data_IF_425441963273
#
_entry.id   IF_425441963273
#
_cell.length_a   1.000
_cell.length_b   1.000
_cell.length_c   1.000
_cell.angle_alpha   90.00
_cell.angle_beta   90.00
_cell.angle_gamma   90.00
#
_symmetry.space_group_name_H-M   'P 1'
#
loop_
_entity.id
_entity.type
_entity.pdbx_description
1 polymer ?
#
# COMPACT_ATOMS: atom_id res chain seq x y z
N UNK A 1 -28.52 12.37 -8.89
CA UNK A 1 -28.02 11.16 -7.90
C UNK A 1 -26.79 10.53 -8.21
N UNK A 2 -27.10 10.34 -9.86
CA UNK A 2 -26.24 9.91 -9.99
C UNK A 2 -24.49 10.63 -10.68
N UNK A 3 -24.93 12.25 -10.51
CA UNK A 3 -24.12 12.90 -10.91
C UNK A 3 -23.05 13.60 -9.46
N UNK A 4 -23.51 12.94 -8.37
CA UNK A 4 -22.94 13.24 -6.89
C UNK A 4 -22.05 11.94 -6.97
N UNK A 5 -22.24 10.81 -7.38
CA UNK A 5 -21.34 9.52 -7.19
C UNK A 5 -20.78 9.70 -8.28
N UNK A 6 -20.73 10.11 -9.60
CA UNK A 6 -19.46 10.36 -10.13
C UNK A 6 -18.63 11.30 -9.63
N UNK A 7 -19.17 12.31 -9.22
CA UNK A 7 -17.94 13.10 -9.16
C UNK A 7 -17.35 12.87 -7.31
N UNK A 8 -18.02 11.69 -6.70
CA UNK A 8 -16.88 11.40 -5.38
C UNK A 8 -16.17 10.41 -6.00
N UNK A 9 -16.52 9.37 -7.13
CA UNK A 9 -15.15 8.51 -7.09
C UNK A 9 -14.50 9.13 -8.29
N UNK A 10 -14.54 10.21 -9.10
CA UNK A 10 -13.32 10.79 -9.52
C UNK A 10 -12.55 11.79 -8.71
N UNK A 11 -13.03 11.97 -7.48
CA UNK A 11 -12.23 13.00 -6.36
C UNK A 11 -11.33 11.91 -5.64
N UNK A 12 -11.86 10.56 -5.78
CA UNK A 12 -11.10 9.40 -4.94
C UNK A 12 -10.09 8.97 -5.59
N UNK A 13 -10.63 8.69 -6.95
CA UNK A 13 -9.27 8.67 -7.94
C UNK A 13 -8.39 9.78 -7.88
N UNK A 14 -8.60 10.59 -7.94
CA UNK A 14 -7.59 11.99 -7.50
C UNK A 14 -6.56 12.03 -7.21
N UNK A 15 -7.43 11.02 -5.71
CA UNK A 15 -6.40 11.03 -4.57
C UNK A 15 -5.41 9.88 -4.40
N UNK A 16 -5.64 9.11 -5.42
CA UNK A 16 -4.84 8.18 -5.47
C UNK A 16 -3.33 7.88 -5.60
N UNK A 17 -2.50 7.44 -5.09
CA UNK A 17 -0.85 7.23 -5.43
C UNK A 17 -0.59 7.14 -6.85
N UNK A 18 0.24 7.84 -6.97
CA UNK A 18 1.26 7.61 -8.80
C UNK A 18 1.21 6.51 -8.88
N UNK A 19 1.58 5.34 -8.40
CA UNK A 19 1.43 4.15 -8.63
C UNK A 19 0.37 3.37 -9.06
N UNK A 20 -0.45 3.84 -9.23
CA UNK A 20 -1.94 3.69 -9.83
C UNK A 20 -2.47 4.77 -10.89
N UNK A 21 -1.37 5.39 -11.59
CA UNK A 21 -1.42 6.43 -12.48
C UNK A 21 -2.49 5.41 -13.91
N UNK A 22 -1.84 3.91 -13.78
CA UNK A 22 -2.22 3.72 -15.50
C UNK A 22 -3.89 2.71 -15.01
N UNK A 23 -4.54 2.66 -13.68
CA UNK A 23 -6.01 2.41 -13.44
C UNK A 23 -6.58 3.69 -13.45
N UNK A 24 -6.08 4.23 -13.28
CA UNK A 24 -6.76 5.68 -13.13
C UNK A 24 -7.33 6.29 -14.44
N UNK A 25 -6.26 6.17 -15.27
CA UNK A 25 -6.49 6.53 -16.58
C UNK A 25 -7.26 5.82 -17.47
N UNK A 26 -7.15 4.19 -17.02
CA UNK A 26 -8.45 3.34 -17.50
C UNK A 26 -9.14 3.69 -17.43
N UNK A 27 -9.91 3.82 -16.29
CA UNK A 27 -11.33 3.50 -15.61
C UNK A 27 -11.39 5.36 -16.25
N UNK A 28 -10.84 6.56 -16.16
CA UNK A 28 -11.44 7.64 -16.72
C UNK A 28 -11.99 7.93 -18.20
N UNK A 29 -10.62 6.91 -18.91
CA UNK A 29 -10.92 6.46 -20.20
C UNK A 29 -12.67 5.92 -20.46
N UNK A 30 -13.07 5.69 -19.75
CA UNK A 30 -14.36 4.61 -20.51
C UNK A 30 -15.39 5.63 -20.55
N UNK A 31 -16.51 5.27 -21.05
CA UNK A 31 -17.72 6.38 -21.61
C UNK A 31 -18.60 6.00 -20.87
N UNK A 32 -18.67 4.80 -19.80
CA UNK A 32 -19.37 4.57 -18.52
C UNK A 32 -18.41 4.47 -17.68
N UNK A 33 -18.05 5.52 -16.08
CA UNK A 33 -17.82 4.98 -14.96
C UNK A 33 -18.55 3.77 -14.55
N UNK A 34 -17.35 2.43 -13.99
CA UNK A 34 -17.90 1.80 -13.58
C UNK A 34 -18.38 1.66 -12.19
N UNK A 35 -19.12 0.00 -11.04
CA UNK A 35 -19.44 0.71 -10.04
C UNK A 35 -17.90 0.60 -9.11
N UNK A 36 -18.05 1.51 -8.05
CA UNK A 36 -17.53 1.11 -6.92
C UNK A 36 -16.60 0.09 -6.47
N UNK A 37 -17.50 -1.26 -6.78
CA UNK A 37 -17.10 -2.32 -6.14
C UNK A 37 -16.18 -2.48 -7.30
N UNK A 38 -16.74 -2.69 -8.77
CA UNK A 38 -15.89 -3.22 -9.74
C UNK A 38 -14.05 -2.20 -9.67
N UNK A 39 -14.17 -1.16 -9.56
CA UNK A 39 -13.22 -0.15 -9.37
C UNK A 39 -12.35 -0.64 -7.97
N UNK A 40 -12.76 -0.66 -7.13
CA UNK A 40 -11.89 -1.32 -5.76
C UNK A 40 -11.36 -3.07 -6.02
N UNK A 41 -11.66 -3.93 -6.87
CA UNK A 41 -11.58 -4.99 -7.87
C UNK A 41 -10.62 -4.69 -8.59
N UNK A 42 -10.40 -4.13 -9.18
CA UNK A 42 -9.22 -3.34 -10.10
C UNK A 42 -8.14 -2.70 -9.28
N UNK A 43 -8.49 -2.01 -8.56
CA UNK A 43 -7.37 -1.15 -7.32
C UNK A 43 -6.11 -2.19 -6.56
N UNK A 44 -6.96 -3.53 -5.93
CA UNK A 44 -6.60 -4.53 -5.36
C UNK A 44 -6.26 -5.29 -5.99
N UNK A 45 -6.11 -5.55 -7.67
CA UNK A 45 -5.24 -6.68 -8.60
C UNK A 45 -4.06 -6.59 -9.13
N UNK A 46 -3.94 -4.57 -9.13
CA UNK A 46 -3.17 -4.13 -9.40
C UNK A 46 -2.11 -3.97 -8.36
N UNK A 47 -2.77 -3.44 -7.04
CA UNK A 47 -1.33 -3.05 -5.81
C UNK A 47 -1.24 -4.86 -5.86
N UNK A 48 -1.69 -6.09 -5.57
CA UNK A 48 -1.34 -7.29 -5.59
C UNK A 48 0.24 -7.56 -6.71
N UNK A 49 -0.55 -7.22 -8.00
CA UNK A 49 0.62 -7.22 -9.00
C UNK A 49 1.58 -6.51 -9.07
N UNK A 50 1.61 -4.85 -8.28
CA UNK A 50 2.68 -4.25 -8.40
C UNK A 50 3.68 -5.06 -7.14
N UNK A 51 2.95 -5.46 -6.01
CA UNK A 51 4.15 -6.25 -4.95
C UNK A 51 4.08 -7.27 -5.46
N UNK A 52 3.53 -8.01 -5.88
CA UNK A 52 4.28 -9.30 -6.80
C UNK A 52 5.73 -8.72 -7.83
N UNK A 53 5.46 -7.90 -8.09
CA UNK A 53 6.64 -7.27 -9.25
C UNK A 53 7.78 -6.55 -8.25
N UNK A 54 7.34 -6.06 -7.01
CA UNK A 54 8.37 -5.63 -5.96
C UNK A 54 9.25 -6.79 -5.83
N UNK A 55 8.62 -8.08 -5.54
CA UNK A 55 9.10 -8.90 -4.69
C UNK A 55 9.69 -9.70 -5.86
N UNK A 56 9.41 -9.71 -7.04
CA UNK A 56 10.65 -9.95 -8.52
C UNK A 56 11.21 -9.45 -8.66
N UNK A 57 11.39 -7.88 -8.73
CA UNK A 57 12.47 -7.26 -8.63
C UNK A 57 13.65 -7.12 -7.98
N UNK A 58 13.78 -7.78 -6.74
CA UNK A 58 15.37 -8.27 -6.02
C UNK A 58 16.24 -9.00 -6.94
N UNK A 59 15.74 -10.23 -7.64
CA UNK A 59 16.55 -10.45 -8.43
C UNK A 59 17.10 -10.08 -9.96
N UNK A 60 16.57 -8.67 -9.99
CA UNK A 60 16.39 -8.03 -11.37
C UNK A 60 17.92 -6.84 -11.23
N UNK A 61 17.84 -6.59 -9.98
CA UNK A 61 18.60 -5.40 -9.95
C UNK A 61 20.32 -6.39 -10.00
N UNK A 62 20.41 -7.81 -9.23
CA UNK A 62 21.35 -8.38 -9.20
C UNK A 62 21.58 -8.96 -10.63
N UNK A 63 20.68 -9.46 -11.35
CA UNK A 63 20.70 -9.80 -12.53
C UNK A 63 21.86 -8.41 -13.51
N UNK A 64 21.14 -7.16 -13.67
CA UNK A 64 21.18 -6.22 -14.59
C UNK A 64 23.10 -5.72 -13.65
N UNK A 65 23.25 -5.93 -12.39
CA UNK A 65 24.78 -5.66 -11.96
C UNK A 65 25.53 -6.85 -12.55
N UNK A 66 25.00 -8.22 -12.76
CA UNK A 66 25.57 -9.20 -13.56
C UNK A 66 26.56 -9.04 -15.00
N UNK A 67 25.12 -8.35 -15.85
CA UNK A 67 24.97 -8.21 -17.10
C UNK A 67 25.78 -7.57 -17.39
N UNK A 68 26.14 -6.09 -16.63
CA UNK A 68 26.55 -4.79 -16.80
C UNK A 68 28.25 -5.56 -16.56
N UNK A 69 28.38 -6.24 -15.45
CA UNK A 69 30.09 -6.79 -15.03
C UNK A 69 30.38 -7.46 -16.27
N UNK A 70 29.75 -8.62 -16.36
CA UNK A 70 30.01 -9.60 -17.98
C UNK A 70 30.24 -8.33 -18.86
N UNK A 71 29.17 -7.43 -19.18
CA UNK A 71 29.69 -6.66 -20.72
C UNK A 71 31.28 -5.95 -20.25
N UNK A 72 31.35 -5.44 -18.75
CA UNK A 72 32.39 -4.39 -18.77
C UNK A 72 33.72 -5.35 -18.94
N UNK A 73 33.78 -6.93 -18.55
CA UNK A 73 34.91 -7.54 -18.15
C UNK A 73 35.24 -7.73 -19.64
N UNK A 74 33.91 -8.34 -20.45
CA UNK A 74 34.23 -8.52 -21.86
C UNK A 74 35.18 -7.40 -22.37
N UNK A 75 34.47 -6.03 -22.53
CA UNK A 75 34.90 -5.20 -22.74
C UNK A 75 36.55 -4.53 -22.66
N UNK A 76 36.89 -5.13 -21.57
CA UNK A 76 38.44 -4.81 -20.97
C UNK A 76 39.10 -5.56 -21.82
N UNK A 77 38.86 -7.40 -21.45
CA UNK A 77 39.76 -8.38 -22.20
C UNK A 77 39.58 -8.03 -23.86
N UNK A 78 39.01 -7.52 -24.34
CA UNK A 78 39.01 -7.33 -26.06
C UNK A 78 39.46 -6.14 -25.90
N UNK A 79 39.91 -4.89 -25.04
CA UNK A 79 40.74 -3.93 -25.22
C UNK A 79 42.03 -4.48 -25.02
N UNK A 80 42.46 -5.31 -24.89
CA UNK A 80 43.68 -5.62 -24.13
C UNK A 80 44.04 -6.93 -25.18
N UNK A 81 43.45 -7.32 -25.82
CA UNK A 81 43.39 -8.22 -27.06
C UNK A 81 43.87 -7.56 -28.32
N UNK A 82 44.12 -6.44 -28.62
CA UNK A 82 43.55 -5.76 -29.89
C UNK A 82 45.41 -4.56 -29.84
N UNK A 83 46.12 -5.23 -28.94
CA UNK A 83 47.41 -4.15 -28.76
C UNK A 83 48.36 -5.59 -29.46
N UNK A 84 49.14 -5.46 -30.84
CA UNK A 84 50.03 -6.90 -30.81
C UNK A 84 51.37 -6.27 -29.75
N UNK A 85 51.62 -5.64 -29.66
CA UNK A 85 53.62 -5.47 -29.35
C UNK A 85 53.60 -4.75 -27.75
N UNK A 86 53.99 -5.69 -27.05
CA UNK A 86 55.03 -5.63 -25.41
C UNK A 86 54.35 -6.70 -24.67
N UNK A 87 55.35 -7.06 -23.96
CA UNK A 87 55.45 -7.45 -22.32
C UNK A 87 54.31 -8.43 -21.84
N UNK A 88 54.10 -9.47 -22.19
CA UNK A 88 53.74 -10.60 -21.52
C UNK A 88 53.51 -10.70 -19.97
N UNK A 89 54.07 -9.82 -19.23
CA UNK A 89 54.55 -10.14 -18.09
C UNK A 89 53.38 -9.53 -16.89
N UNK A 90 53.21 -8.15 -17.23
CA UNK A 90 51.99 -7.76 -16.61
C UNK A 90 50.59 -7.84 -16.14
N UNK A 91 50.25 -8.77 -17.37
CA UNK A 91 48.47 -8.93 -17.43
C UNK A 91 48.11 -10.19 -16.18
N UNK A 92 49.11 -10.27 -15.48
CA UNK A 92 48.22 -11.49 -14.33
C UNK A 92 47.93 -11.24 -13.08
N UNK A 93 48.41 -9.54 -12.72
CA UNK A 93 47.81 -9.41 -11.60
C UNK A 93 46.45 -8.62 -11.70
N UNK A 94 45.52 -8.24 -12.43
CA UNK A 94 44.37 -7.52 -12.16
C UNK A 94 43.40 -8.80 -12.75
N UNK A 95 43.56 -10.03 -12.99
CA UNK A 95 42.95 -11.21 -12.89
C UNK A 95 42.39 -12.10 -11.60
N UNK A 96 43.32 -11.96 -10.62
CA UNK A 96 43.49 -12.22 -8.91
C UNK A 96 42.19 -11.98 -8.42
N UNK A 97 41.99 -10.52 -8.62
CA UNK A 97 41.07 -9.75 -7.39
C UNK A 97 39.80 -10.03 -7.63
N UNK A 98 39.34 -10.05 -9.00
CA UNK A 98 37.80 -10.31 -8.76
C UNK A 98 36.89 -11.56 -9.04
N UNK A 99 38.24 -12.70 -8.06
CA UNK A 99 37.72 -14.26 -7.94
C UNK A 99 37.08 -14.25 -6.82
N UNK A 100 37.73 -13.22 -5.63
CA UNK A 100 37.17 -13.38 -4.04
C UNK A 100 35.90 -12.97 -3.79
N UNK A 101 35.35 -12.34 -4.57
CA UNK A 101 34.11 -11.43 -4.50
C UNK A 101 32.90 -12.74 -4.94
N UNK A 102 33.39 -13.68 -6.10
CA UNK A 102 32.37 -14.18 -6.65
C UNK A 102 31.69 -15.75 -5.78
N UNK A 103 33.00 -16.04 -4.88
CA UNK A 103 32.56 -17.13 -4.09
C UNK A 103 31.97 -17.16 -2.71
N UNK A 104 31.46 -16.20 -2.28
CA UNK A 104 30.67 -16.05 -0.96
C UNK A 104 29.40 -16.07 -1.29
N UNK A 105 28.84 -15.78 -2.74
CA UNK A 105 27.47 -15.99 -3.42
C UNK A 105 27.12 -17.10 -4.26
N UNK A 106 28.15 -18.01 -3.86
CA UNK A 106 27.99 -19.62 -4.70
C UNK A 106 27.72 -20.70 -4.08
N UNK A 107 27.97 -20.46 -1.94
CA UNK A 107 28.04 -21.66 -1.21
C UNK A 107 26.34 -22.01 -0.80
N UNK A 108 25.79 -21.94 -1.17
CA UNK A 108 24.30 -22.65 -1.23
C UNK A 108 24.12 -23.89 -2.21
N UNK A 109 25.12 -24.29 -3.56
CA UNK A 109 24.43 -25.41 -4.22
C UNK A 109 26.22 -26.31 -4.59
N UNK A 110 26.50 -26.91 -3.28
CA UNK A 110 27.57 -27.74 -3.46
C UNK A 110 26.98 -29.00 -2.90
N UNK A 111 26.59 -29.64 -4.03
CA UNK A 111 26.37 -31.34 -3.89
C UNK A 111 27.84 -31.83 -3.95
N UNK A 112 28.26 -33.17 -2.75
CA UNK A 112 29.50 -34.04 -3.00
C UNK A 112 29.63 -34.78 -4.41
N UNK A 113 30.70 -34.14 -4.68
CA UNK A 113 31.78 -35.46 -5.46
C UNK A 113 33.01 -35.46 -4.76
N UNK A 114 34.11 -36.79 -4.59
CA UNK A 114 35.13 -36.81 -3.61
C UNK A 114 36.37 -36.66 -4.43
N UNK A 115 37.20 -36.65 -4.45
CA UNK A 115 39.17 -37.11 -4.67
C UNK A 115 39.68 -36.64 -5.26
N UNK A 116 40.54 -35.71 -5.66
CA UNK A 116 41.64 -36.36 -5.41
C UNK A 116 42.90 -35.42 -4.44
N UNK A 117 43.80 -36.06 -3.78
CA UNK A 117 45.12 -36.25 -2.81
C UNK A 117 46.00 -34.96 -3.66
N UNK A 118 46.72 -34.16 -3.28
CA UNK A 118 48.11 -33.86 -3.46
C UNK A 118 48.46 -32.44 -2.22
N UNK A 119 49.52 -33.47 -1.67
CA UNK A 119 50.69 -32.81 0.00
C UNK A 119 51.09 -31.86 -1.01
N UNK A 120 51.29 -30.67 -0.24
CA UNK A 120 52.19 -29.47 0.31
C UNK A 120 52.27 -28.89 1.51
N UNK A 121 53.15 -28.75 1.85
CA UNK A 121 53.62 -28.04 3.38
C UNK A 121 52.69 -27.18 3.96
N UNK A 122 52.73 -27.01 5.05
CA UNK A 122 52.58 -26.52 6.63
C UNK A 122 53.49 -25.00 6.40
N UNK A 123 52.57 -23.98 6.36
CA UNK A 123 53.52 -22.75 7.18
C UNK A 123 52.24 -22.44 7.96
N UNK A 124 52.55 -21.98 9.32
CA UNK A 124 51.77 -21.94 10.25
C UNK A 124 50.89 -20.66 10.26
N UNK A 125 50.12 -20.36 10.27
CA UNK A 125 49.20 -18.81 10.23
C UNK A 125 49.14 -18.39 11.82
N UNK A 126 49.50 -17.06 12.22
CA UNK A 126 49.41 -17.14 13.42
C UNK A 126 48.22 -15.85 13.74
N UNK A 127 47.67 -16.00 14.26
CA UNK A 127 46.91 -15.23 14.97
C UNK A 127 46.41 -14.07 13.89
N UNK A 128 45.33 -14.25 12.95
CA UNK A 128 44.42 -13.54 12.52
C UNK A 128 42.72 -14.10 12.36
N UNK A 129 42.68 -14.19 13.97
CA UNK A 129 40.81 -14.79 13.99
C UNK A 129 40.28 -14.23 15.02
N UNK A 130 40.72 -13.03 15.21
CA UNK A 130 39.77 -12.39 16.88
C UNK A 130 39.05 -11.26 15.85
N UNK A 131 38.81 -10.71 14.72
CA UNK A 131 38.42 -9.51 14.21
C UNK A 131 37.07 -9.61 13.63
N UNK A 132 36.63 -10.83 13.17
CA UNK A 132 35.68 -11.68 12.58
C UNK A 132 34.06 -11.56 13.19
N UNK A 133 34.64 -12.16 14.63
CA UNK A 133 33.42 -12.21 15.48
C UNK A 133 33.20 -10.80 15.92
N UNK A 134 33.90 -9.91 16.07
CA UNK A 134 33.31 -8.38 16.86
C UNK A 134 32.27 -7.98 15.79
N UNK A 135 32.01 -8.36 14.40
CA UNK A 135 31.43 -7.72 13.38
C UNK A 135 29.95 -9.10 13.29
N UNK A 136 29.58 -9.76 13.63
CA UNK A 136 28.62 -10.65 13.71
C UNK A 136 28.13 -10.03 14.65
N UNK A 137 28.49 -9.59 15.68
CA UNK A 137 27.44 -9.52 17.08
C UNK A 137 26.97 -7.93 16.52
N UNK A 138 27.53 -6.72 16.14
CA UNK A 138 27.45 -5.64 15.71
C UNK A 138 26.20 -5.23 14.51
N UNK A 139 26.41 -6.34 13.56
CA UNK A 139 24.85 -6.63 12.82
C UNK A 139 23.78 -7.58 13.31
N UNK A 140 23.50 -7.94 14.00
CA UNK A 140 22.60 -8.53 15.06
C UNK A 140 21.80 -7.88 15.89
N UNK A 141 22.53 -6.65 16.73
CA UNK A 141 21.90 -5.77 17.29
C UNK A 141 21.40 -4.76 16.80
N UNK A 142 21.38 -4.47 15.38
CA UNK A 142 20.69 -3.12 14.04
C UNK A 142 19.75 -4.27 13.90
N UNK A 143 19.62 -5.91 13.43
CA UNK A 143 18.40 -5.97 12.80
C UNK A 143 17.37 -5.84 14.14
N UNK A 144 17.85 -6.55 15.28
CA UNK A 144 16.46 -6.41 16.54
C UNK A 144 15.86 -5.02 16.75
N UNK A 145 16.92 -3.81 16.64
CA UNK A 145 16.29 -2.49 16.81
C UNK A 145 15.58 -2.41 15.44
N UNK A 146 15.24 -2.48 14.17
CA UNK A 146 14.81 -2.81 13.07
C UNK A 146 14.09 -3.20 13.04
N UNK A 147 13.26 -4.47 13.42
CA UNK A 147 12.18 -5.61 13.80
C UNK A 147 11.14 -4.28 14.80
N UNK A 148 11.71 -4.06 16.10
CA UNK A 148 10.95 -3.51 16.69
C UNK A 148 10.56 -1.86 16.60
N UNK A 149 10.94 -1.66 15.75
CA UNK A 149 10.66 0.31 15.19
C UNK A 149 9.56 -0.44 14.09
N UNK A 150 9.54 -1.14 13.42
CA UNK A 150 8.70 -2.18 12.58
C UNK A 150 7.26 -2.50 13.12
N UNK A 151 7.49 -2.96 14.44
CA UNK A 151 5.99 -3.17 15.19
C UNK A 151 5.51 -1.98 15.93
N UNK A 152 6.32 -1.25 16.52
CA UNK A 152 6.12 0.12 16.49
C UNK A 152 5.30 0.85 15.74
N UNK A 153 5.61 0.79 14.64
CA UNK A 153 4.92 1.51 13.71
C UNK A 153 3.30 1.31 12.91
N UNK A 154 3.52 -0.27 13.32
CA UNK A 154 2.05 -1.42 12.74
C UNK A 154 1.14 -1.07 14.33
N UNK A 155 1.35 -0.85 15.36
CA UNK A 155 0.50 -0.63 16.83
C UNK A 155 -0.04 1.00 16.33
N UNK A 156 0.92 1.99 16.04
CA UNK A 156 0.81 2.96 15.81
C UNK A 156 -0.91 3.36 14.76
N UNK A 157 -0.11 2.23 13.86
CA UNK A 157 -1.76 2.77 12.35
C UNK A 157 -2.36 1.64 12.87
N UNK A 158 -2.72 1.00 13.53
CA UNK A 158 -3.84 0.23 13.97
C UNK A 158 -4.72 1.22 15.36
N UNK A 159 -4.12 1.78 16.04
CA UNK A 159 -4.57 2.54 16.94
C UNK A 159 -5.33 3.90 16.49
N UNK A 160 -4.87 4.20 15.27
CA UNK A 160 -5.28 5.19 14.23
C UNK A 160 -6.16 5.23 13.84
N UNK A 161 -6.35 3.69 12.76
CA UNK A 161 -7.61 3.36 12.38
C UNK A 161 -8.70 2.98 13.49
N UNK A 162 -8.51 2.67 14.53
CA UNK A 162 -9.20 2.46 15.89
C UNK A 162 -10.14 3.88 15.94
N UNK A 163 -9.29 4.83 16.06
CA UNK A 163 -10.04 5.85 16.19
C UNK A 163 -10.90 6.73 15.51
N UNK A 164 -10.39 6.43 13.73
CA UNK A 164 -11.46 6.94 12.89
C UNK A 164 -12.95 6.31 12.72
N UNK A 165 -12.83 4.89 13.08
CA UNK A 165 -13.94 4.08 13.29
C UNK A 165 -15.18 4.73 14.40
N UNK A 166 -14.24 4.90 15.01
CA UNK A 166 -15.02 5.34 16.34
C UNK A 166 -15.85 6.60 16.49
N UNK A 167 -15.14 7.82 15.67
CA UNK A 167 -15.49 9.20 15.41
C UNK A 167 -16.23 8.99 14.26
N UNK A 168 -16.67 8.19 13.17
CA UNK A 168 -17.53 8.21 12.79
C UNK A 168 -18.92 7.07 12.76
N UNK A 169 -18.58 6.35 14.00
CA UNK A 169 -19.96 5.76 14.30
C UNK A 169 -20.68 6.60 15.59
N UNK A 170 -20.20 7.59 15.63
CA UNK A 170 -20.30 8.66 16.78
C UNK A 170 -21.05 9.89 16.37
N UNK A 171 -20.38 10.32 14.75
CA UNK A 171 -21.19 11.36 13.68
C UNK A 171 -22.18 10.71 13.12
N UNK A 172 -22.74 9.17 12.73
CA UNK A 172 -23.78 8.74 12.31
C UNK A 172 -24.79 8.71 13.53
N UNK A 173 -24.81 8.22 14.57
CA UNK A 173 -25.11 8.45 16.03
C UNK A 173 -26.35 9.99 16.19
N UNK A 174 -25.00 11.00 16.27
CA UNK A 174 -25.61 12.21 16.01
C UNK A 174 -26.61 12.52 14.78
N UNK A 175 -26.22 12.00 14.05
CA UNK A 175 -27.27 12.35 12.40
C UNK A 175 -28.91 11.98 12.76
N UNK A 176 -28.80 10.73 12.94
CA UNK A 176 -29.78 10.11 13.43
C UNK A 176 -30.38 10.13 14.00
N UNK A 177 -30.33 11.03 15.76
CA UNK A 177 -30.64 11.43 16.50
C UNK A 177 -31.33 12.82 16.12
N UNK A 178 -30.64 13.37 14.61
CA UNK A 178 -30.86 14.95 14.50
C UNK A 178 -31.98 14.76 13.54
N UNK A 179 -32.09 13.48 13.07
CA UNK A 179 -33.30 13.11 12.01
C UNK A 179 -34.76 12.85 12.54
N UNK A 180 -34.20 11.84 14.33
CA UNK A 180 -35.47 11.25 14.58
C UNK A 180 -36.11 12.60 15.21
N UNK A 181 -35.40 14.07 15.97
CA UNK A 181 -35.89 15.33 16.22
C UNK A 181 -36.21 16.36 15.10
N UNK A 182 -35.95 15.89 14.02
CA UNK A 182 -36.80 16.92 12.76
C UNK A 182 -38.08 15.98 12.74
N UNK A 183 -38.29 14.92 12.93
CA UNK A 183 -39.60 13.77 12.36
C UNK A 183 -41.02 14.26 13.26
N UNK A 184 -40.31 14.04 14.85
CA UNK A 184 -40.87 14.39 16.11
C UNK A 184 -41.42 16.11 16.19
N UNK A 185 -40.85 17.19 15.60
CA UNK A 185 -41.26 18.39 15.25
C UNK A 185 -42.29 18.33 14.26
N UNK A 186 -41.93 17.88 13.17
CA UNK A 186 -43.15 17.67 12.06
C UNK A 186 -44.24 16.78 12.26
N UNK A 187 -44.19 15.40 13.23
CA UNK A 187 -45.33 15.34 14.14
C UNK A 187 -46.39 15.90 14.30
N UNK A 188 -45.52 17.03 15.53
CA UNK A 188 -46.14 17.81 16.94
C UNK A 188 -46.89 19.07 15.54
N UNK A 189 -46.34 19.80 14.68
CA UNK A 189 -46.69 21.18 14.01
C UNK A 189 -47.76 20.17 13.53
N UNK A 190 -47.90 19.30 12.90
CA UNK A 190 -49.01 18.47 12.41
C UNK A 190 -50.73 18.29 13.00
N UNK A 191 -50.04 17.38 14.33
CA UNK A 191 -50.64 17.42 15.00
C UNK A 191 -51.72 18.68 15.58
N UNK A 192 -51.09 20.15 15.28
CA UNK A 192 -51.35 21.13 15.94
C UNK A 192 -52.62 21.80 14.95
N UNK A 193 -51.86 21.85 13.72
CA UNK A 193 -52.73 22.11 12.63
C UNK A 193 -54.19 21.51 12.53
N UNK A 194 -54.15 19.81 12.35
CA UNK A 194 -55.39 19.30 12.79
C UNK A 194 -56.24 19.30 14.12
N UNK A 195 -55.98 19.64 15.21
CA UNK A 195 -56.59 19.93 16.61
C UNK A 195 -56.93 22.05 16.30
N UNK A 196 -56.44 22.71 15.66
CA UNK A 196 -57.01 24.31 15.17
C UNK A 196 -58.10 23.70 13.80
N UNK A 197 -57.72 23.16 13.02
CA UNK A 197 -58.49 22.63 11.75
C UNK A 197 -60.00 22.21 12.72
N UNK A 198 -60.06 21.61 13.35
CA UNK A 198 -61.06 20.28 14.35
C UNK A 198 -62.30 21.36 14.80
N UNK A 199 -61.15 22.41 15.73
CA UNK A 199 -61.85 23.67 16.65
C UNK A 199 -62.55 24.38 16.20
N UNK A 200 -61.78 24.93 14.46
CA UNK A 200 -62.55 25.84 13.48
C UNK A 200 -64.20 24.98 13.60
N UNK A 201 -63.88 24.01 12.91
CA UNK A 201 -65.14 23.29 12.51
C UNK A 201 -65.85 23.55 13.82
N UNK A 202 -65.72 22.98 14.44
CA UNK A 202 -66.56 22.82 15.63
C UNK A 202 -67.31 24.22 16.09
N UNK A 203 -66.59 24.98 16.30
CA UNK A 203 -67.23 26.60 16.35
C UNK A 203 -67.83 27.01 15.14
N UNK A 204 -68.14 26.61 13.82
CA UNK A 204 -68.52 27.13 12.57
C UNK A 204 -69.96 25.88 13.01
N UNK A 205 -69.93 24.94 13.74
CA UNK A 205 -71.41 24.01 13.69
C UNK A 205 -72.10 24.55 14.58
N UNK A 206 -71.58 24.90 15.64
CA UNK A 206 -72.53 25.99 16.76
C UNK A 206 -72.42 26.91 16.46
N UNK A 207 -72.37 27.98 15.71
CA UNK A 207 -72.60 29.45 15.00
C UNK A 207 -73.88 28.95 14.24
N UNK A 208 -73.71 28.31 13.12
CA UNK A 208 -75.10 27.46 12.43
C UNK A 208 -76.07 27.23 13.24
N UNK A 209 -76.24 26.13 14.27
CA UNK A 209 -77.07 25.82 15.06
C UNK A 209 -77.91 26.70 15.43
N UNK A 210 -77.17 27.77 16.06
CA UNK A 210 -77.69 29.42 16.80
C UNK A 210 -78.29 30.31 15.81
N UNK A 211 -78.14 30.41 14.38
CA UNK A 211 -78.39 31.00 13.46
C UNK A 211 -79.73 30.54 13.17
N UNK A 212 -80.00 29.43 12.63
CA UNK A 212 -81.14 28.32 12.12
C UNK A 212 -82.44 28.26 13.07
N UNK A 213 -82.74 28.83 14.20
CA UNK A 213 -83.85 28.53 15.13
C UNK A 213 -85.31 29.53 14.96
N UNK A 214 -85.02 29.97 13.83
CA UNK A 214 -85.90 31.28 13.36
C UNK A 214 -86.97 30.83 12.18
N UNK A 215 -87.53 29.64 12.68
CA UNK A 215 -88.48 29.30 11.72
C UNK A 215 -90.08 30.50 12.42
N UNK A 216 -89.89 30.84 11.03
CA UNK A 216 -91.18 31.96 11.13
C UNK A 216 -93.02 31.09 11.21
N UNK A 217 -93.13 31.93 12.12
CA UNK A 217 -94.78 30.98 12.32
C UNK A 217 -95.68 32.04 11.71
#
# INVERSE_FOLDING_TARGET
MLERKKTRVFQFLMKLRSNFESIKANILNRETLPDIDVIFGELIREEMCINTLASMDRPTQLTWLCIHQKVLINLTLRAHFKSPDHNALSARSILCDSRRVHTTICLESESTSKDDKSSVATALPGDIFSEEEEKEEEEKDKEEEEEKEEETEEEEEEEEEEKEEEEEEEEEKEEEMRRRKRKRKRKRKTKKKKKKKSRALSLRLRVRSCLGGGTVR
#
